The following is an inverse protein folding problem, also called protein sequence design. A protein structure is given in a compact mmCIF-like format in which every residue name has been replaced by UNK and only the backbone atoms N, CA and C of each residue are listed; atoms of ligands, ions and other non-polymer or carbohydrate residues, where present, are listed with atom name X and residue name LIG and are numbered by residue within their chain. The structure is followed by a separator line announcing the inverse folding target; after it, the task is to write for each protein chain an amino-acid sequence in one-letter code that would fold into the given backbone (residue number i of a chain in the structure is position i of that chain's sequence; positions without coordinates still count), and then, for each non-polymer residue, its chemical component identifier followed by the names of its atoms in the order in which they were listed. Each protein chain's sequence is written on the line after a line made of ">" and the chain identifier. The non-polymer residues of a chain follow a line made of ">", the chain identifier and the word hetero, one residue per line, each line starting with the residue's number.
data_IF_808083409966
#
_entry.id   IF_808083409966
#
_cell.length_a   1.000
_cell.length_b   1.000
_cell.length_c   1.000
_cell.angle_alpha   90.00
_cell.angle_beta   90.00
_cell.angle_gamma   90.00
#
_symmetry.space_group_name_H-M   'P 1'
#
loop_
_entity.id
_entity.type
_entity.pdbx_description
1 polymer ?
#
# COMPACT_ATOMS: atom_id res chain seq x y z
N UNK A 1 14.78 49.12 -19.71
CA UNK A 1 13.61 49.64 -19.44
C UNK A 1 12.71 49.04 -20.75
N UNK A 2 11.24 48.95 -20.67
CA UNK A 2 10.89 48.53 -21.59
C UNK A 2 9.78 46.97 -22.28
N UNK A 3 8.39 46.67 -21.37
CA UNK A 3 7.69 45.35 -21.88
C UNK A 3 6.55 47.05 -22.56
N UNK A 4 6.11 46.83 -23.70
CA UNK A 4 5.15 45.73 -24.10
C UNK A 4 5.48 44.69 -25.42
N UNK A 5 4.11 44.63 -26.30
CA UNK A 5 2.90 44.14 -26.38
C UNK A 5 2.71 42.64 -26.99
N UNK A 6 1.50 42.15 -26.45
CA UNK A 6 -0.35 42.78 -26.69
C UNK A 6 -1.03 42.43 -27.83
N UNK A 7 -1.93 41.15 -27.83
CA UNK A 7 -2.52 41.19 -29.19
C UNK A 7 -2.87 39.50 -29.17
N UNK A 8 -3.67 38.30 -29.96
CA UNK A 8 -4.77 38.74 -29.79
C UNK A 8 -5.78 38.21 -30.75
N UNK A 9 -6.80 37.05 -31.17
CA UNK A 9 -7.26 36.89 -31.96
C UNK A 9 -6.70 35.64 -33.05
N UNK A 10 -7.12 34.72 -33.95
CA UNK A 10 -8.44 34.51 -34.34
C UNK A 10 -8.57 33.33 -34.70
N UNK A 11 -10.25 32.67 -35.32
CA UNK A 11 -10.82 31.38 -35.36
C UNK A 11 -10.36 30.82 -37.19
N UNK A 12 -10.94 29.48 -37.61
CA UNK A 12 -11.42 29.12 -38.64
C UNK A 12 -10.13 27.71 -39.02
N UNK A 13 -10.44 26.96 -40.00
CA UNK A 13 -12.18 26.48 -40.51
C UNK A 13 -11.73 25.01 -40.70
N UNK A 14 -13.20 24.80 -41.36
CA UNK A 14 -13.48 23.15 -40.82
C UNK A 14 -12.89 22.58 -41.96
N UNK A 15 -13.66 21.28 -42.12
CA UNK A 15 -13.16 20.11 -43.42
C UNK A 15 -14.38 18.76 -42.52
N UNK A 16 -15.35 18.41 -42.60
CA UNK A 16 -16.18 17.82 -44.11
C UNK A 16 -16.04 16.51 -43.65
N UNK A 17 -17.37 15.62 -43.40
CA UNK A 17 -17.60 14.21 -43.32
C UNK A 17 -17.65 13.71 -44.52
N UNK A 18 -18.01 12.20 -44.68
CA UNK A 18 -19.56 11.44 -44.44
C UNK A 18 -19.58 10.21 -43.85
N UNK A 19 -20.90 10.06 -43.02
CA UNK A 19 -21.67 9.21 -43.50
C UNK A 19 -21.83 7.63 -42.53
N UNK A 20 -22.61 7.46 -42.01
CA UNK A 20 -23.42 6.71 -42.56
C UNK A 20 -25.29 6.57 -41.49
N UNK A 21 -26.28 6.83 -41.62
CA UNK A 21 -27.26 6.58 -41.03
C UNK A 21 -28.14 5.13 -40.59
N UNK A 22 -28.75 5.19 -39.69
CA UNK A 22 -29.86 4.69 -39.10
C UNK A 22 -30.54 3.05 -39.36
N UNK A 23 -30.12 2.24 -38.47
CA UNK A 23 -31.42 1.46 -38.31
C UNK A 23 -31.45 0.82 -37.00
N UNK A 24 -32.77 0.58 -36.26
CA UNK A 24 -33.19 0.06 -35.11
C UNK A 24 -33.98 -1.27 -34.62
N UNK A 25 -33.50 -1.69 -33.31
CA UNK A 25 -33.93 -3.12 -32.55
C UNK A 25 -34.36 -4.32 -33.20
N UNK A 26 -34.94 -5.18 -32.72
CA UNK A 26 -35.04 -5.46 -31.37
C UNK A 26 -34.42 -6.41 -30.13
N UNK A 27 -34.55 -6.35 -29.35
CA UNK A 27 -35.21 -7.62 -28.07
C UNK A 27 -33.85 -8.27 -27.59
N UNK A 28 -33.63 -8.54 -26.23
CA UNK A 28 -33.58 -10.19 -25.50
C UNK A 28 -32.39 -10.37 -24.50
N UNK A 29 -31.62 -9.23 -23.86
CA UNK A 29 -30.93 -9.87 -23.14
C UNK A 29 -31.58 -9.90 -21.29
N UNK A 30 -31.56 -10.95 -20.85
CA UNK A 30 -31.74 -10.93 -19.55
C UNK A 30 -30.98 -11.03 -18.75
N UNK A 31 -31.37 -9.78 -17.95
CA UNK A 31 -29.91 -10.15 -16.43
C UNK A 31 -30.07 -11.13 -15.54
N UNK A 32 -29.00 -12.04 -16.17
CA UNK A 32 -28.98 -12.88 -14.81
C UNK A 32 -28.28 -12.20 -13.77
N UNK A 33 -29.09 -13.08 -12.91
CA UNK A 33 -28.48 -12.84 -11.22
C UNK A 33 -26.99 -13.14 -11.28
N UNK A 34 -26.67 -11.67 -11.06
CA UNK A 34 -25.07 -12.07 -10.15
C UNK A 34 -25.12 -13.13 -9.29
N UNK A 35 -24.28 -13.80 -9.47
CA UNK A 35 -24.16 -14.98 -8.35
C UNK A 35 -23.33 -14.51 -7.45
N UNK A 36 -23.27 -15.01 -6.30
CA UNK A 36 -22.19 -14.48 -5.19
C UNK A 36 -20.46 -14.31 -5.47
N UNK A 37 -20.70 -13.02 -5.36
CA UNK A 37 -19.10 -12.49 -5.72
C UNK A 37 -18.47 -13.06 -4.33
N UNK A 38 -17.75 -14.21 -5.09
CA UNK A 38 -16.76 -14.99 -4.05
C UNK A 38 -15.63 -14.00 -3.62
N UNK A 39 -15.93 -14.10 -2.13
CA UNK A 39 -15.37 -13.00 -1.47
C UNK A 39 -14.03 -12.98 -1.95
N UNK A 40 -13.26 -11.70 -1.67
CA UNK A 40 -11.99 -11.04 -2.27
C UNK A 40 -11.09 -11.38 -1.37
N UNK A 41 -10.57 -12.53 -0.93
CA UNK A 41 -9.25 -12.76 -1.09
C UNK A 41 -8.55 -12.34 -1.80
N UNK A 42 -7.56 -11.36 -0.41
CA UNK A 42 -6.82 -10.17 -1.05
C UNK A 42 -5.97 -10.65 -2.89
N UNK A 43 -6.08 -9.64 -3.63
CA UNK A 43 -5.89 -9.86 -5.11
C UNK A 43 -4.48 -9.69 -5.29
N UNK A 44 -3.18 -10.23 -3.92
CA UNK A 44 -1.57 -10.43 -4.01
C UNK A 44 -2.02 -11.17 -3.58
N UNK A 45 -0.99 -12.68 -3.84
CA UNK A 45 -0.62 -13.76 -3.73
C UNK A 45 0.53 -13.51 -2.44
N UNK A 46 0.02 -13.91 -0.91
CA UNK A 46 0.75 -13.52 -0.11
C UNK A 46 2.28 -14.43 -0.47
N UNK A 47 3.46 -14.05 -0.27
CA UNK A 47 4.54 -15.19 -0.09
C UNK A 47 4.78 -16.02 0.89
N UNK A 48 5.50 -16.98 0.63
CA UNK A 48 5.81 -17.84 2.32
C UNK A 48 7.16 -17.22 2.85
N UNK A 49 6.81 -16.72 3.80
CA UNK A 49 8.00 -16.28 4.74
C UNK A 49 8.91 -16.78 5.40
N UNK A 50 10.35 -16.35 5.44
CA UNK A 50 11.92 -17.23 5.83
C UNK A 50 11.95 -16.26 6.45
N UNK A 51 13.24 -16.75 7.49
CA UNK A 51 14.13 -15.64 8.10
C UNK A 51 14.91 -15.34 7.13
N UNK A 52 15.34 -15.42 6.27
CA UNK A 52 16.25 -14.38 5.68
C UNK A 52 15.32 -13.61 4.83
N UNK A 53 14.39 -13.28 4.30
CA UNK A 53 13.54 -12.62 3.67
C UNK A 53 12.87 -11.42 5.24
N UNK A 54 12.96 -11.83 6.42
CA UNK A 54 12.15 -11.21 7.15
C UNK A 54 13.55 -10.02 7.78
N UNK A 55 14.74 -10.73 7.53
CA UNK A 55 15.90 -10.29 8.34
C UNK A 55 16.69 -9.66 6.78
N UNK A 56 16.34 -9.58 5.77
CA UNK A 56 15.90 -8.64 4.38
C UNK A 56 15.26 -7.44 5.07
N UNK A 57 14.13 -7.92 5.10
CA UNK A 57 13.34 -6.58 5.20
C UNK A 57 13.81 -5.81 6.67
N UNK A 58 14.03 -6.59 7.63
CA UNK A 58 14.57 -5.32 8.81
C UNK A 58 15.64 -5.40 8.77
N UNK A 59 16.06 -5.08 7.38
CA UNK A 59 17.87 -4.14 7.14
C UNK A 59 17.05 -2.91 5.92
N UNK A 60 16.37 -3.29 5.49
CA UNK A 60 15.76 -2.23 4.87
C UNK A 60 14.67 -1.25 5.63
N UNK A 61 13.88 -1.52 6.57
CA UNK A 61 12.69 -0.75 7.45
C UNK A 61 14.10 0.45 8.36
N UNK A 62 15.45 -0.34 8.79
CA UNK A 62 16.23 0.63 9.44
C UNK A 62 16.59 1.27 8.57
N UNK A 63 17.08 1.23 7.07
CA UNK A 63 16.82 2.30 6.30
C UNK A 63 15.94 3.50 6.15
N UNK A 64 14.69 2.78 5.62
CA UNK A 64 13.56 3.54 6.14
C UNK A 64 13.54 4.67 7.29
N UNK A 65 13.77 4.44 8.26
CA UNK A 65 13.42 5.11 9.44
C UNK A 65 14.69 5.85 9.16
N UNK A 66 15.85 5.46 9.17
CA UNK A 66 16.96 6.13 8.55
C UNK A 66 16.78 7.36 8.25
N UNK A 67 16.99 7.52 6.51
CA UNK A 67 15.49 7.83 5.86
C UNK A 67 14.57 8.86 5.92
N UNK A 68 13.66 8.16 6.98
CA UNK A 68 12.39 9.64 7.03
C UNK A 68 13.22 10.51 8.39
N UNK A 69 14.43 10.27 8.88
CA UNK A 69 15.05 11.03 10.29
C UNK A 69 15.83 12.12 9.16
N UNK A 70 16.00 12.44 8.35
CA UNK A 70 16.87 13.08 7.54
C UNK A 70 16.37 14.68 7.54
N UNK A 71 17.08 15.69 8.01
CA UNK A 71 17.11 16.71 8.20
C UNK A 71 16.05 17.69 6.64
N UNK A 72 15.42 18.31 6.73
CA UNK A 72 14.58 18.92 5.79
C UNK A 72 13.71 18.49 4.74
N UNK A 73 13.49 17.01 4.78
CA UNK A 73 13.29 15.87 4.04
C UNK A 73 11.24 15.83 4.11
N UNK A 74 10.74 16.66 5.39
CA UNK A 74 9.46 16.51 5.78
C UNK A 74 9.08 14.59 6.78
N UNK A 75 8.09 14.97 6.91
CA UNK A 75 7.85 13.96 7.61
C UNK A 75 6.39 13.41 7.41
N UNK A 76 5.63 13.68 6.60
CA UNK A 76 4.49 13.47 5.68
C UNK A 76 4.33 12.03 5.42
N UNK A 77 5.41 11.64 4.68
CA UNK A 77 5.12 10.47 3.62
C UNK A 77 6.27 9.30 4.23
N UNK A 78 6.25 7.98 3.86
CA UNK A 78 6.79 7.22 3.62
C UNK A 78 7.78 6.98 2.85
N UNK A 79 8.89 6.09 2.52
CA UNK A 79 9.92 6.25 1.39
C UNK A 79 8.86 4.94 0.62
N UNK A 80 9.08 5.56 -0.64
CA UNK A 80 8.30 4.74 -1.84
C UNK A 80 9.37 3.68 -2.38
N UNK A 81 9.44 2.17 -1.86
CA UNK A 81 10.36 1.26 -1.97
C UNK A 81 10.31 0.78 -3.49
N UNK A 82 10.91 1.68 -4.30
CA UNK A 82 10.96 1.19 -5.56
C UNK A 82 12.80 1.17 -6.39
N UNK A 83 12.82 0.59 -7.42
CA UNK A 83 14.24 0.65 -7.95
C UNK A 83 14.53 2.31 -9.03
N UNK A 84 13.35 2.84 -9.18
CA UNK A 84 13.03 4.20 -9.74
C UNK A 84 12.67 5.40 -9.29
N UNK A 85 12.85 5.29 -7.62
CA UNK A 85 12.73 6.51 -6.91
C UNK A 85 13.96 6.92 -6.15
N UNK A 86 13.72 8.08 -5.69
CA UNK A 86 14.93 8.85 -5.26
C UNK A 86 15.76 7.95 -4.20
N UNK A 87 15.21 7.31 -3.48
CA UNK A 87 15.49 6.51 -2.27
C UNK A 87 15.40 5.20 -1.79
N UNK A 88 14.58 4.59 -2.59
CA UNK A 88 13.97 3.36 -3.31
C UNK A 88 15.23 2.36 -3.17
N UNK A 89 16.13 2.80 -3.92
CA UNK A 89 17.83 2.57 -3.85
C UNK A 89 18.62 2.28 -3.05
N UNK A 90 18.37 3.19 -2.37
CA UNK A 90 18.99 3.09 -1.06
C UNK A 90 18.57 1.85 0.00
N UNK A 91 17.09 1.86 0.21
CA UNK A 91 16.69 1.00 1.46
C UNK A 91 16.77 -0.39 0.30
N UNK A 92 16.62 -0.98 -0.82
CA UNK A 92 16.73 -2.28 -1.47
C UNK A 92 18.71 -2.57 -1.40
N UNK A 93 19.29 -1.16 -1.45
CA UNK A 93 21.01 -2.03 -1.64
C UNK A 93 20.93 -2.53 -0.07
N UNK A 94 20.66 -1.43 1.48
CA UNK A 94 20.59 -2.10 2.59
C UNK A 94 19.93 -3.13 2.92
N UNK A 95 18.75 -3.69 2.09
CA UNK A 95 18.02 -4.82 2.21
C UNK A 95 18.66 -5.90 1.50
N UNK A 96 19.49 -5.70 0.38
CA UNK A 96 20.09 -6.78 -0.54
C UNK A 96 19.03 -7.85 -1.00
N UNK A 97 17.95 -7.51 -1.95
CA UNK A 97 17.02 -8.19 -2.21
C UNK A 97 16.42 -7.56 -3.02
N UNK A 98 15.37 -7.97 -4.39
CA UNK A 98 14.65 -7.03 -5.18
C UNK A 98 13.68 -6.51 -4.82
N UNK A 99 13.09 -5.29 -5.25
CA UNK A 99 12.32 -4.86 -5.30
C UNK A 99 10.64 -5.50 -5.06
N UNK A 100 10.56 -6.42 -5.93
CA UNK A 100 9.51 -7.21 -6.13
C UNK A 100 9.27 -7.87 -5.14
N UNK A 101 10.18 -8.35 -4.04
CA UNK A 101 10.43 -9.17 -2.74
C UNK A 101 10.53 -8.41 -1.90
N UNK A 102 11.20 -7.42 -1.94
CA UNK A 102 10.65 -6.28 -0.36
C UNK A 102 9.36 -5.71 -0.12
N UNK A 103 8.35 -5.78 -1.28
CA UNK A 103 7.04 -4.62 -1.22
C UNK A 103 6.85 -6.48 -1.27
N UNK A 104 6.91 -7.64 -1.78
CA UNK A 104 5.57 -8.64 -1.34
C UNK A 104 6.03 -8.82 0.07
N UNK A 105 7.51 -9.22 0.78
CA UNK A 105 7.65 -9.10 2.36
C UNK A 105 6.53 -7.63 3.34
N UNK A 106 6.41 -6.82 2.76
CA UNK A 106 5.67 -5.80 2.89
C UNK A 106 4.24 -5.64 2.84
N UNK A 107 3.78 -6.14 2.19
CA UNK A 107 2.43 -6.67 1.48
C UNK A 107 1.62 -8.25 2.78
N UNK A 108 2.91 -8.83 2.83
CA UNK A 108 2.08 -9.92 3.31
C UNK A 108 2.38 -9.65 5.03
N UNK A 109 3.10 -8.93 5.31
CA UNK A 109 3.54 -8.80 6.90
C UNK A 109 2.76 -7.30 7.37
N UNK A 110 2.85 -6.19 6.31
CA UNK A 110 1.66 -5.24 7.02
C UNK A 110 0.25 -5.03 7.38
N UNK A 111 -0.47 -6.25 7.13
CA UNK A 111 -1.97 -5.93 7.41
C UNK A 111 -1.64 -6.63 8.60
N UNK A 112 -0.96 -7.49 9.28
CA UNK A 112 -0.73 -8.32 10.36
C UNK A 112 -0.11 -6.98 11.62
N UNK A 113 1.23 -6.17 11.34
CA UNK A 113 1.15 -5.19 11.95
C UNK A 113 0.79 -3.92 12.34
N UNK A 114 -0.23 -3.74 11.30
CA UNK A 114 -1.42 -2.22 11.23
C UNK A 114 -2.70 -3.11 12.26
N UNK A 115 -2.73 -4.45 12.28
CA UNK A 115 -4.08 -5.05 12.99
C UNK A 115 -3.57 -4.91 14.68
N UNK A 116 -2.27 -5.31 14.67
CA UNK A 116 -1.70 -5.58 15.99
C UNK A 116 -1.05 -4.39 16.38
N UNK A 117 -0.89 -2.99 15.68
CA UNK A 117 -1.12 -2.07 16.25
C UNK A 117 -2.38 -1.04 16.85
N UNK A 118 -3.41 -1.58 15.84
CA UNK A 118 -5.21 -0.90 16.54
C UNK A 118 -5.49 -1.77 17.57
N UNK A 119 -4.78 -2.86 17.99
CA UNK A 119 -5.26 -3.49 19.06
C UNK A 119 -4.08 -2.95 20.24
N UNK A 120 -3.29 -2.32 20.26
CA UNK A 120 -2.34 -1.97 21.15
C UNK A 120 -1.19 -3.35 21.46
N UNK A 121 -1.37 -3.99 20.57
CA UNK A 121 -0.39 -5.38 20.90
C UNK A 121 0.99 -5.21 20.46
N UNK A 122 1.36 -4.31 19.41
CA UNK A 122 2.85 -3.73 19.10
C UNK A 122 3.59 -2.60 20.49
N UNK A 123 3.25 -2.58 21.46
CA UNK A 123 3.73 -1.71 22.59
C UNK A 123 3.45 -0.33 22.73
N UNK A 124 3.47 0.15 21.62
CA UNK A 124 3.07 1.24 21.13
C UNK A 124 2.07 1.60 20.18
N UNK A 125 0.72 2.32 20.41
CA UNK A 125 -0.02 2.44 19.64
C UNK A 125 0.20 3.72 19.02
N UNK A 126 -0.17 3.61 17.56
CA UNK A 126 -0.01 5.51 16.50
C UNK A 126 -1.07 5.57 16.42
N UNK A 127 -1.84 4.54 15.82
CA UNK A 127 -3.51 4.68 15.35
C UNK A 127 -4.20 3.98 15.99
N UNK A 128 -5.09 4.73 16.78
CA UNK A 128 -6.56 4.54 17.36
C UNK A 128 -7.66 4.51 16.35
N UNK A 129 -8.95 3.55 16.27
CA UNK A 129 -9.45 3.01 14.96
C UNK A 129 -10.84 3.12 16.13
N UNK A 130 -11.99 3.62 15.48
CA UNK A 130 -13.19 3.29 16.49
C UNK A 130 -13.86 2.14 15.62
N UNK A 131 -14.00 1.08 16.45
CA UNK A 131 -14.48 -0.09 16.17
C UNK A 131 -16.27 0.12 15.37
N UNK A 132 -16.72 1.26 16.12
CA UNK A 132 -18.13 1.40 15.80
C UNK A 132 -18.72 1.63 14.64
N UNK A 133 -17.58 2.05 14.33
CA UNK A 133 -17.94 2.60 12.53
C UNK A 133 -17.74 2.24 11.50
N UNK A 134 -16.78 0.91 11.89
CA UNK A 134 -16.61 -0.46 11.40
C UNK A 134 -17.58 -1.38 10.76
N UNK A 135 -18.03 -2.03 9.79
CA UNK A 135 -18.91 -3.31 9.38
C UNK A 135 -18.54 -4.30 9.92
N UNK A 136 -19.29 -5.44 10.18
CA UNK A 136 -19.25 -6.73 10.96
C UNK A 136 -17.80 -7.32 10.15
N UNK A 137 -17.01 -7.16 9.21
CA UNK A 137 -16.52 -7.99 8.42
C UNK A 137 -15.20 -7.35 8.95
N UNK A 138 -14.87 -6.22 8.86
CA UNK A 138 -14.06 -5.09 8.98
C UNK A 138 -13.69 -5.66 10.40
N UNK A 139 -14.19 -5.08 11.69
CA UNK A 139 -14.65 -5.62 12.90
C UNK A 139 -14.13 -6.66 13.11
N UNK A 140 -14.81 -8.17 12.60
CA UNK A 140 -14.02 -9.14 12.92
C UNK A 140 -12.70 -9.16 12.54
N UNK A 141 -12.18 -8.87 11.23
CA UNK A 141 -10.80 -8.82 10.97
C UNK A 141 -9.86 -8.17 12.13
N UNK A 142 -10.06 -6.59 12.11
CA UNK A 142 -9.19 -6.09 13.73
C UNK A 142 -9.88 -6.74 15.01
N UNK A 143 -10.79 -7.21 15.34
CA UNK A 143 -10.68 -7.93 17.06
C UNK A 143 -10.18 -9.41 16.78
N UNK A 144 -9.49 -10.13 15.62
CA UNK A 144 -9.33 -10.92 15.14
C UNK A 144 -7.99 -11.65 15.64
N UNK A 145 -7.54 -12.82 14.93
CA UNK A 145 -5.51 -12.87 15.61
C UNK A 145 -5.65 -12.56 14.05
N UNK A 146 -4.76 -11.37 13.47
CA UNK A 146 -4.17 -11.80 12.00
C UNK A 146 -3.40 -12.51 11.68
N UNK A 147 -2.48 -13.53 12.45
CA UNK A 147 -1.73 -14.51 12.21
C UNK A 147 -2.77 -15.55 11.10
N UNK A 148 -3.82 -15.77 11.92
CA UNK A 148 -4.62 -17.16 10.70
C UNK A 148 -4.47 -16.10 9.22
N UNK A 149 -4.58 -15.47 8.83
CA UNK A 149 -4.71 -14.83 7.20
C UNK A 149 -3.22 -15.20 6.86
N UNK A 150 -2.24 -15.65 7.16
CA UNK A 150 -0.80 -16.84 6.97
C UNK A 150 -1.03 -17.92 7.11
N UNK A 151 -0.03 -18.61 5.90
CA UNK A 151 0.42 -19.89 5.92
C UNK A 151 0.78 -20.36 7.60
N UNK A 152 0.62 -21.52 8.02
CA UNK A 152 0.75 -22.08 9.29
C UNK A 152 3.10 -21.11 9.87
N UNK A 153 3.58 -21.97 8.37
CA UNK A 153 4.83 -21.49 8.35
C UNK A 153 5.37 -19.98 8.64
N UNK A 154 4.77 -18.89 8.02
CA UNK A 154 4.86 -17.49 7.84
C UNK A 154 4.15 -16.99 8.83
N UNK A 155 3.42 -17.93 9.43
CA UNK A 155 3.02 -17.46 11.31
C UNK A 155 4.09 -17.63 12.05
N UNK A 156 4.54 -19.11 12.19
CA UNK A 156 5.62 -19.54 12.91
C UNK A 156 6.83 -18.06 13.03
N UNK A 157 7.15 -18.27 11.65
CA UNK A 157 8.51 -17.60 10.98
C UNK A 157 8.02 -16.03 11.67
N UNK A 158 7.00 -15.52 11.43
CA UNK A 158 6.71 -13.64 11.84
C UNK A 158 6.90 -13.79 12.94
N UNK A 159 6.10 -14.92 13.50
CA UNK A 159 6.10 -14.36 15.10
C UNK A 159 7.67 -14.46 15.94
N UNK A 160 8.32 -15.54 15.27
CA UNK A 160 9.90 -15.56 15.75
C UNK A 160 10.28 -14.19 15.99
N UNK A 161 10.35 -13.50 14.85
CA UNK A 161 10.83 -12.52 14.14
C UNK A 161 9.83 -11.00 14.98
N UNK A 162 8.60 -10.86 15.70
CA UNK A 162 7.97 -9.57 16.17
C UNK A 162 9.08 -8.58 16.70
N UNK A 163 9.39 -9.13 18.16
CA UNK A 163 10.16 -8.69 18.71
C UNK A 163 11.35 -7.37 18.08
N UNK A 164 12.07 -7.76 17.34
CA UNK A 164 12.82 -7.21 16.46
C UNK A 164 12.18 -6.25 15.47
N UNK A 165 11.61 -6.73 14.74
CA UNK A 165 10.89 -6.20 13.74
C UNK A 165 9.92 -4.94 14.06
N UNK A 166 8.97 -5.13 14.85
CA UNK A 166 7.72 -4.28 15.41
C UNK A 166 8.47 -2.83 15.82
N UNK A 167 9.33 -2.63 16.48
CA UNK A 167 10.24 -1.45 16.66
C UNK A 167 10.72 -0.72 15.45
N UNK A 168 11.40 -1.60 14.02
CA UNK A 168 11.81 -1.26 13.07
C UNK A 168 10.72 -0.36 12.14
N UNK A 169 9.36 -1.00 12.37
CA UNK A 169 8.36 -0.82 11.69
C UNK A 169 7.64 0.15 12.17
N UNK A 170 7.56 0.64 13.24
CA UNK A 170 6.96 1.92 13.98
C UNK A 170 7.91 3.06 13.73
N UNK A 171 9.44 2.65 13.89
CA UNK A 171 10.33 3.78 13.13
C UNK A 171 10.01 4.29 11.96
N UNK A 172 9.85 3.18 10.87
CA UNK A 172 9.67 3.71 9.87
C UNK A 172 8.15 4.41 9.54
N UNK A 173 6.78 3.56 10.09
CA UNK A 173 6.09 3.75 10.14
C UNK A 173 5.54 4.90 10.82
N UNK A 174 5.28 4.82 12.07
CA UNK A 174 5.30 5.90 13.34
C UNK A 174 4.86 7.44 12.98
N UNK A 175 6.24 8.08 12.14
CA UNK A 175 6.76 8.60 11.87
C UNK A 175 5.87 9.46 10.56
N UNK A 176 5.45 8.99 9.89
CA UNK A 176 4.48 9.12 8.34
C UNK A 176 2.98 9.48 9.08
N UNK A 177 2.24 8.61 9.82
CA UNK A 177 1.25 8.58 10.61
C UNK A 177 1.12 9.70 11.37
N UNK A 178 2.07 9.95 12.27
CA UNK A 178 1.57 11.48 13.23
C UNK A 178 1.32 12.53 12.66
N UNK A 179 1.26 12.65 10.87
CA UNK A 179 0.96 14.12 10.03
C UNK A 179 -0.30 13.65 9.50
N UNK A 180 -1.27 12.49 9.32
CA UNK A 180 -2.11 12.37 8.89
C UNK A 180 -4.14 13.14 9.00
#
# INVERSE_FOLDING_TARGET
>A
MLIPALLLAALTACGDEPGQDAAAAPAGAAVAPAGPSAGTASRYEAIELTDELLEAWARGLRKEAEIVRRPGRGAHYGVMVSEHGDEGPEVLEAAGIPAADYNAVARTVGPVFHILNSQGKLGRQFVSMDLERLDDEQRRRYTGDPFEDLSPRSAEVLRRHMDRLAPLWHEAVAITAQHG
#
